data_IF_471023788454
#
_entry.id   IF_471023788454
#
_cell.length_a   1.000
_cell.length_b   1.000
_cell.length_c   1.000
_cell.angle_alpha   90.00
_cell.angle_beta   90.00
_cell.angle_gamma   90.00
#
_symmetry.space_group_name_H-M   'P 1'
#
loop_
_entity.id
_entity.type
_entity.pdbx_description
1 polymer ?
#
# COMPACT_ATOMS: atom_id res chain seq x y z
N UNK A 1 10.82 11.85 10.88
CA UNK A 1 11.35 12.55 10.67
C UNK A 1 11.94 12.08 9.06
N UNK A 2 10.35 12.37 8.14
CA UNK A 2 10.58 11.70 6.64
C UNK A 2 11.40 12.74 6.57
N UNK A 3 11.75 12.25 4.72
CA UNK A 3 12.96 13.69 4.20
C UNK A 3 12.11 14.84 3.51
N UNK A 4 10.75 14.66 3.60
CA UNK A 4 9.83 15.72 3.45
C UNK A 4 9.88 16.98 4.67
N UNK A 5 9.90 15.95 5.52
CA UNK A 5 10.38 17.27 6.98
C UNK A 5 11.59 18.09 6.81
N UNK A 6 12.68 17.28 6.70
CA UNK A 6 13.73 18.10 6.23
C UNK A 6 13.78 19.50 5.33
N UNK A 7 13.37 19.06 4.03
CA UNK A 7 13.14 19.90 3.09
C UNK A 7 11.98 21.25 3.15
N UNK A 8 11.08 20.50 4.47
CA UNK A 8 9.85 21.80 4.43
C UNK A 8 10.56 22.80 6.10
N UNK A 9 11.35 22.43 6.39
CA UNK A 9 11.80 22.81 7.48
C UNK A 9 13.17 23.72 7.02
N UNK A 10 13.77 23.64 6.24
CA UNK A 10 15.19 24.20 4.88
C UNK A 10 14.29 25.87 4.75
N UNK A 11 15.30 27.14 4.98
CA UNK A 11 14.82 28.55 4.58
C UNK A 11 15.08 28.81 3.51
N UNK A 12 15.15 28.33 2.49
CA UNK A 12 14.70 28.59 1.34
C UNK A 12 13.96 27.41 0.62
N UNK A 13 12.80 26.80 1.00
CA UNK A 13 11.64 26.11 1.51
C UNK A 13 10.59 27.36 0.95
N UNK A 14 9.43 27.01 0.20
CA UNK A 14 8.44 27.92 -0.16
C UNK A 14 7.35 28.79 0.75
N UNK A 15 7.44 27.90 2.14
CA UNK A 15 6.75 27.97 2.79
C UNK A 15 7.32 27.26 4.15
N UNK A 16 7.83 27.93 4.70
CA UNK A 16 8.77 27.59 6.11
C UNK A 16 7.31 26.75 6.85
N UNK A 17 7.71 25.31 7.32
CA UNK A 17 6.90 24.66 8.43
C UNK A 17 7.69 24.56 9.23
N UNK A 18 6.48 24.73 10.72
CA UNK A 18 6.97 24.67 12.22
C UNK A 18 7.48 23.07 12.48
N UNK A 19 8.17 23.08 13.45
CA UNK A 19 8.19 21.41 13.66
C UNK A 19 6.73 20.36 14.16
N UNK A 20 6.32 21.16 14.75
CA UNK A 20 4.92 20.56 14.78
C UNK A 20 3.95 20.43 13.98
N UNK A 21 3.90 21.25 13.00
CA UNK A 21 3.62 21.06 11.77
C UNK A 21 3.66 20.17 10.66
N UNK A 22 5.42 19.69 10.73
CA UNK A 22 6.03 18.57 9.90
C UNK A 22 5.51 17.48 10.54
N UNK A 23 5.21 16.94 11.83
CA UNK A 23 5.37 16.14 12.79
C UNK A 23 3.65 15.59 12.53
N UNK A 24 2.69 16.40 12.40
CA UNK A 24 1.32 16.15 11.89
C UNK A 24 1.26 15.70 10.29
N UNK A 25 2.27 15.92 9.71
CA UNK A 25 2.49 15.74 7.83
C UNK A 25 2.46 13.85 8.11
N UNK A 26 3.10 13.18 9.06
CA UNK A 26 3.24 11.92 9.45
C UNK A 26 2.20 11.29 10.26
N UNK A 27 1.28 11.98 10.93
CA UNK A 27 0.12 11.58 11.36
C UNK A 27 -1.12 11.35 10.93
N UNK A 28 -1.22 12.58 9.79
CA UNK A 28 -2.36 12.52 9.01
C UNK A 28 -2.15 11.27 7.66
N UNK A 29 -1.33 10.78 7.35
CA UNK A 29 -0.98 10.22 6.82
C UNK A 29 -1.29 8.31 7.32
N UNK A 30 -0.89 8.12 8.34
CA UNK A 30 -1.54 7.22 9.72
C UNK A 30 -2.52 7.33 9.84
N UNK A 31 -3.26 8.41 10.11
CA UNK A 31 -4.56 8.99 10.21
C UNK A 31 -5.76 8.13 9.22
N UNK A 32 -5.32 9.11 7.85
CA UNK A 32 -5.94 8.43 6.75
C UNK A 32 -6.16 6.85 6.12
N UNK A 33 -4.82 6.08 6.31
CA UNK A 33 -4.49 4.87 6.64
C UNK A 33 -5.58 3.75 7.55
N UNK A 34 -5.73 4.42 8.76
CA UNK A 34 -6.66 3.52 9.63
C UNK A 34 -7.89 3.85 9.19
N UNK A 35 -8.43 5.34 8.64
CA UNK A 35 -9.71 5.07 7.93
C UNK A 35 -9.60 4.74 6.69
N UNK A 36 -9.23 4.40 5.75
CA UNK A 36 -8.95 3.34 4.92
C UNK A 36 -9.42 2.37 5.46
N UNK A 37 -9.17 1.23 6.24
CA UNK A 37 -9.60 0.36 6.64
C UNK A 37 -10.91 -0.54 6.19
N UNK A 38 -12.03 0.31 6.66
CA UNK A 38 -13.67 -0.39 6.58
C UNK A 38 -13.49 -0.23 5.06
N UNK A 39 -13.08 1.13 4.93
CA UNK A 39 -13.50 1.28 2.69
C UNK A 39 -12.96 0.18 2.12
N UNK A 40 -11.35 -0.14 2.38
CA UNK A 40 -10.66 -1.00 1.83
C UNK A 40 -11.32 -2.31 1.58
N UNK A 41 -12.11 -2.68 3.03
CA UNK A 41 -13.03 -3.70 3.12
C UNK A 41 -13.85 -3.79 2.26
N UNK A 42 -14.91 -2.58 2.39
CA UNK A 42 -15.74 -2.55 1.34
C UNK A 42 -15.66 -2.36 -0.19
N UNK A 43 -14.43 -1.78 -0.56
CA UNK A 43 -14.29 -1.49 -2.21
C UNK A 43 -13.68 -2.99 -2.88
N UNK A 44 -13.09 -3.83 -2.00
CA UNK A 44 -11.96 -4.80 -2.36
C UNK A 44 -13.80 -6.03 -2.87
N UNK A 45 -14.58 -6.11 -1.91
CA UNK A 45 -15.78 -6.84 -2.29
C UNK A 45 -16.86 -6.42 -3.11
N UNK A 46 -16.83 -5.03 -2.92
CA UNK A 46 -17.81 -4.25 -4.58
C UNK A 46 -17.31 -4.24 -5.47
N UNK A 47 -15.82 -3.39 -5.83
CA UNK A 47 -15.62 -3.31 -7.12
C UNK A 47 -14.66 -4.25 -7.58
N UNK A 48 -13.77 -5.37 -6.92
CA UNK A 48 -13.21 -6.82 -6.67
C UNK A 48 -11.67 -6.16 -6.42
N UNK A 49 -10.79 -6.77 -6.45
CA UNK A 49 -9.12 -6.51 -6.39
C UNK A 49 -8.81 -5.46 -6.95
N UNK A 50 -8.82 -5.76 -7.94
CA UNK A 50 -8.47 -4.84 -9.49
C UNK A 50 -8.53 -3.38 -9.44
N UNK A 51 -10.19 -2.87 -9.24
CA UNK A 51 -10.75 -2.14 -9.30
C UNK A 51 -10.63 -0.96 -8.05
N UNK A 52 -10.25 -1.66 -7.02
CA UNK A 52 -9.73 -1.00 -6.11
C UNK A 52 -8.16 -0.42 -5.96
N UNK A 53 -7.48 -1.20 -6.65
CA UNK A 53 -6.02 -1.04 -6.69
C UNK A 53 -6.24 0.24 -7.90
N UNK A 54 -7.04 0.30 -9.37
CA UNK A 54 -6.99 1.22 -10.03
C UNK A 54 -7.47 2.44 -9.07
N UNK A 55 -8.73 2.55 -8.56
CA UNK A 55 -9.22 3.29 -7.58
C UNK A 55 -8.13 4.01 -6.51
N UNK A 56 -7.18 3.06 -5.72
CA UNK A 56 -6.64 3.61 -4.87
C UNK A 56 -5.09 4.04 -6.08
N UNK A 57 -4.66 3.79 -7.19
CA UNK A 57 -3.49 4.22 -7.82
C UNK A 57 -4.54 5.71 -8.28
N UNK A 58 -5.50 6.15 -8.75
CA UNK A 58 -6.12 7.16 -8.87
C UNK A 58 -6.14 8.09 -7.97
N UNK A 59 -6.44 7.61 -6.72
CA UNK A 59 -6.59 8.62 -6.05
C UNK A 59 -4.83 8.80 -5.63
N UNK A 60 -4.24 8.18 -5.21
CA UNK A 60 -2.65 8.56 -5.15
C UNK A 60 -1.72 9.69 -6.55
N UNK A 61 -2.51 9.46 -6.88
CA UNK A 61 -1.81 10.08 -8.56
C UNK A 61 -2.44 11.56 -7.71
N UNK A 62 -4.22 11.92 -7.90
CA UNK A 62 -4.49 12.76 -7.30
C UNK A 62 -3.78 13.31 -6.02
N UNK A 63 -3.23 12.69 -5.04
CA UNK A 63 -2.85 13.30 -4.00
C UNK A 63 -1.22 13.67 -4.46
N UNK A 64 -0.34 12.91 -5.29
CA UNK A 64 0.59 13.71 -5.61
C UNK A 64 0.58 14.95 -6.53
N UNK A 65 -0.10 14.88 -7.34
CA UNK A 65 -0.33 16.54 -7.71
C UNK A 65 -0.73 17.74 -7.17
N UNK A 66 -1.67 17.52 -5.85
CA UNK A 66 -1.97 18.27 -5.34
C UNK A 66 -0.73 19.01 -4.31
N UNK A 67 -0.21 17.99 -3.51
CA UNK A 67 1.37 17.93 -3.31
C UNK A 67 2.46 18.87 -4.15
N UNK A 68 2.32 18.65 -5.76
CA UNK A 68 2.93 19.46 -6.50
C UNK A 68 2.91 20.40 -6.39
N UNK A 69 1.27 20.88 -5.91
CA UNK A 69 0.82 22.69 -6.56
C UNK A 69 0.56 23.08 -4.95
N UNK A 70 0.63 22.25 -3.90
CA UNK A 70 0.18 22.81 -3.03
C UNK A 70 0.69 24.46 -2.28
N UNK A 71 -0.99 25.43 -2.45
CA UNK A 71 0.03 26.95 -2.02
C UNK A 71 -0.43 26.92 -0.14
N UNK A 72 -0.89 25.89 -0.02
CA UNK A 72 -0.78 25.91 1.63
C UNK A 72 -0.42 25.05 2.07
N UNK A 73 0.05 24.74 3.30
CA UNK A 73 -0.03 23.36 4.21
C UNK A 73 -1.18 22.70 4.49
N UNK A 74 -2.17 22.98 4.29
CA UNK A 74 -3.40 22.51 4.43
C UNK A 74 -4.23 21.63 3.27
N UNK A 75 -3.84 22.26 1.89
CA UNK A 75 -3.77 20.97 1.08
C UNK A 75 -2.87 20.42 0.81
N UNK A 76 -1.51 20.06 1.47
CA UNK A 76 -0.90 18.93 1.95
C UNK A 76 -1.54 17.98 2.90
N UNK A 77 -1.78 18.20 3.84
CA UNK A 77 -2.50 17.56 4.74
C UNK A 77 -3.78 16.96 4.21
N UNK A 78 -4.27 17.22 3.43
CA UNK A 78 -5.64 16.71 2.92
C UNK A 78 -4.84 15.67 1.80
N UNK A 79 -3.92 16.16 0.97
CA UNK A 79 -3.52 15.03 0.52
C UNK A 79 -2.69 13.75 0.86
N UNK A 80 -2.07 13.90 2.07
CA UNK A 80 -1.62 13.12 3.03
C UNK A 80 -2.73 11.89 3.19
N UNK A 81 -3.88 12.80 3.79
CA UNK A 81 -4.35 11.99 4.46
C UNK A 81 -5.31 10.93 3.36
N UNK A 82 -5.26 11.45 2.01
CA UNK A 82 -5.83 10.89 0.93
C UNK A 82 -4.87 9.99 0.24
N UNK A 83 -3.70 10.17 0.42
CA UNK A 83 -2.72 9.14 -0.26
C UNK A 83 -2.45 7.92 0.81
N UNK A 84 -2.33 8.20 2.67
CA UNK A 84 -2.50 7.15 3.55
C UNK A 84 -4.14 6.50 3.45
N UNK A 85 -5.16 7.09 2.93
CA UNK A 85 -6.31 6.07 2.59
C UNK A 85 -5.88 5.26 1.37
N UNK A 86 -5.55 5.75 0.32
CA UNK A 86 -5.29 4.84 -1.00
C UNK A 86 -4.05 3.90 -0.72
N UNK A 87 -2.97 4.02 0.18
CA UNK A 87 -2.14 3.80 0.19
C UNK A 87 -2.39 2.73 0.75
N UNK A 88 -3.09 2.33 2.12
CA UNK A 88 -3.81 1.21 2.77
C UNK A 88 -4.49 0.46 1.75
N UNK A 89 -5.57 0.61 1.05
CA UNK A 89 -6.71 -0.21 -0.37
C UNK A 89 -5.11 -0.78 -1.00
N UNK A 90 -3.79 -0.29 -1.71
CA UNK A 90 -3.58 -0.99 -2.36
C UNK A 90 -2.44 -2.09 -2.01
N UNK A 91 -2.20 -1.65 -0.28
CA UNK A 91 -1.14 -2.67 0.21
C UNK A 91 -2.30 -3.55 0.98
N UNK A 92 -3.60 -3.58 0.87
CA UNK A 92 -4.28 -4.45 1.22
C UNK A 92 -4.62 -5.41 0.15
N UNK A 93 -5.07 -5.00 -1.19
CA UNK A 93 -5.63 -5.16 -2.48
C UNK A 93 -4.51 -5.62 -3.24
N UNK A 94 -3.16 -5.53 -3.67
CA UNK A 94 -2.10 -6.23 -3.84
C UNK A 94 -1.61 -7.27 -3.96
N UNK A 95 -1.08 -7.97 -2.48
CA UNK A 95 -1.26 -9.49 -2.03
C UNK A 95 -2.48 -10.03 -2.11
N UNK A 96 -3.69 -9.60 -2.06
CA UNK A 96 -4.77 -10.03 -2.41
C UNK A 96 -5.13 -10.31 -4.00
N UNK A 97 -4.66 -9.84 -4.73
CA UNK A 97 -5.27 -9.97 -5.90
C UNK A 97 -4.01 -10.80 -6.65
N UNK A 98 -2.46 -10.60 -6.23
CA UNK A 98 -1.55 -11.68 -6.38
C UNK A 98 -1.60 -12.58 -6.05
N UNK A 99 -2.54 -12.76 -4.64
CA UNK A 99 -2.42 -14.48 -4.08
C UNK A 99 -3.74 -14.84 -4.90
N UNK A 100 -4.62 -13.92 -5.93
CA UNK A 100 -5.72 -14.82 -6.55
C UNK A 100 -4.96 -15.05 -7.89
N UNK A 101 -4.39 -14.42 -8.29
CA UNK A 101 -3.69 -14.60 -9.56
C UNK A 101 -2.91 -15.64 -9.61
N UNK A 102 -1.76 -16.09 -8.53
CA UNK A 102 -0.68 -16.89 -8.54
C UNK A 102 -1.30 -18.13 -8.12
N UNK A 103 -0.19 -19.02 -8.66
CA UNK A 103 0.00 -20.73 -9.02
C UNK A 103 -0.05 -20.96 -7.36
N UNK A 104 -0.53 -22.10 -6.47
CA UNK A 104 -0.36 -22.11 -5.26
C UNK A 104 0.93 -22.33 -4.46
N UNK A 105 2.05 -22.71 -5.64
CA UNK A 105 3.74 -23.25 -6.04
C UNK A 105 4.23 -21.78 -5.59
N UNK A 106 3.86 -21.01 -6.10
CA UNK A 106 4.88 -19.71 -6.43
C UNK A 106 4.26 -18.38 -5.84
N UNK A 107 3.09 -18.80 -5.08
CA UNK A 107 2.23 -17.72 -4.33
C UNK A 107 2.55 -17.18 -3.40
N UNK A 108 3.54 -17.82 -2.42
CA UNK A 108 4.36 -17.28 -1.54
C UNK A 108 5.37 -16.27 -1.56
N UNK A 109 6.58 -16.79 -2.66
CA UNK A 109 7.35 -15.90 -3.41
C UNK A 109 7.03 -14.44 -4.29
N UNK A 110 5.91 -14.38 -4.97
CA UNK A 110 4.78 -13.64 -5.76
C UNK A 110 4.57 -12.26 -4.34
N UNK A 111 3.80 -12.90 -3.64
CA UNK A 111 3.50 -12.13 -2.24
C UNK A 111 4.96 -11.39 -1.57
N UNK A 112 6.04 -12.08 -1.37
CA UNK A 112 7.19 -11.70 -1.11
C UNK A 112 7.94 -10.52 -1.52
N UNK A 113 7.80 -10.42 -3.24
CA UNK A 113 8.37 -9.88 -3.96
C UNK A 113 7.69 -8.56 -3.65
N UNK A 114 6.25 -8.15 -3.23
CA UNK A 114 5.60 -7.31 -3.06
C UNK A 114 6.53 -5.91 -1.90
N UNK A 115 6.46 -6.77 -0.62
CA UNK A 115 7.26 -6.31 0.33
C UNK A 115 8.85 -5.87 -0.23
N UNK A 116 9.33 -6.90 -0.93
CA UNK A 116 10.94 -6.46 -1.22
C UNK A 116 10.56 -4.78 -2.04
N UNK A 117 9.47 -5.10 -3.41
CA UNK A 117 9.67 -3.71 -4.27
C UNK A 117 9.01 -2.36 -3.31
N UNK A 118 8.10 -2.60 -2.24
CA UNK A 118 7.74 -1.81 -1.13
C UNK A 118 9.42 -1.43 -0.33
N UNK A 119 10.11 -1.62 -0.27
CA UNK A 119 11.33 -1.47 0.39
C UNK A 119 12.05 -0.70 -0.67
N UNK A 120 12.17 -1.36 -1.81
CA UNK A 120 12.48 -0.82 -3.09
C UNK A 120 12.75 0.47 -3.05
N UNK A 121 11.12 0.67 -2.90
CA UNK A 121 10.97 1.92 -3.14
C UNK A 121 11.39 3.22 -2.22
N UNK A 122 10.98 3.34 -0.91
CA UNK A 122 11.26 3.51 0.31
C UNK A 122 12.77 3.72 -0.21
N UNK A 123 14.02 2.75 -0.04
CA UNK A 123 15.02 2.93 -0.49
C UNK A 123 15.32 4.15 -1.47
N UNK A 124 14.82 4.35 -2.69
CA UNK A 124 15.13 5.19 -3.79
C UNK A 124 14.53 6.40 -3.13
N UNK A 125 13.26 6.84 -2.53
CA UNK A 125 12.87 7.72 -2.45
C UNK A 125 14.03 8.14 -0.89
N UNK A 126 14.90 7.48 -0.35
CA UNK A 126 15.74 7.73 0.70
C UNK A 126 17.40 8.34 -0.05
N UNK A 127 17.21 7.84 -1.44
CA UNK A 127 18.53 8.08 -2.07
C UNK A 127 18.26 9.13 -2.98
N UNK A 128 16.97 9.61 -3.35
CA UNK A 128 16.87 10.38 -4.16
C UNK A 128 16.79 11.90 -3.62
N UNK A 129 15.34 11.42 -3.10
CA UNK A 129 14.75 12.93 -2.25
C UNK A 129 15.93 14.14 -1.49
N UNK A 130 16.88 13.27 -1.03
CA UNK A 130 18.22 14.30 -0.44
C UNK A 130 18.60 15.11 -1.62
N UNK A 131 18.78 14.81 -2.78
CA UNK A 131 19.75 15.84 -4.00
C UNK A 131 18.45 16.38 -4.65
N UNK A 132 17.73 16.56 -4.83
CA UNK A 132 16.42 16.73 -5.15
C UNK A 132 15.46 17.88 -4.86
N UNK A 133 14.94 19.00 -5.39
CA UNK A 133 13.80 19.47 -4.88
C UNK A 133 12.52 18.88 -5.04
N UNK A 134 11.69 18.96 -4.10
CA UNK A 134 10.58 18.61 -3.58
C UNK A 134 9.78 18.02 -4.76
N UNK A 135 9.38 18.98 -6.02
CA UNK A 135 8.69 18.71 -7.15
C UNK A 135 9.44 17.38 -7.60
N UNK A 136 10.55 16.79 -7.48
CA UNK A 136 11.25 16.07 -8.35
C UNK A 136 10.82 14.08 -7.65
N UNK A 137 10.77 13.97 -6.38
CA UNK A 137 10.02 12.43 -5.86
C UNK A 137 8.29 12.86 -6.66
N UNK A 138 7.70 14.15 -6.61
CA UNK A 138 6.64 13.87 -6.83
C UNK A 138 6.18 13.63 -8.55
N UNK A 139 6.92 13.77 -9.22
CA UNK A 139 7.43 13.23 -10.39
C UNK A 139 7.23 11.87 -10.99
N UNK A 140 8.39 11.12 -9.67
CA UNK A 140 9.27 9.97 -9.81
C UNK A 140 7.52 9.01 -9.27
N UNK A 141 6.82 9.79 -8.18
CA UNK A 141 5.95 9.22 -7.81
C UNK A 141 4.75 9.35 -8.58
N UNK A 142 4.05 10.25 -9.51
CA UNK A 142 3.12 10.18 -10.55
C UNK A 142 3.84 9.19 -11.52
N UNK A 143 4.58 9.61 -11.79
CA UNK A 143 5.13 8.03 -13.28
C UNK A 143 4.76 6.99 -13.00
N UNK A 144 5.25 6.17 -11.61
CA UNK A 144 4.97 5.09 -11.26
C UNK A 144 3.38 4.99 -11.13
N UNK A 145 3.00 5.44 -10.82
CA UNK A 145 1.18 5.28 -10.39
C UNK A 145 0.68 5.33 -11.89
N UNK A 146 0.88 6.42 -12.36
CA UNK A 146 0.27 6.22 -13.71
C UNK A 146 0.63 5.23 -14.74
N UNK A 147 1.99 4.71 -14.45
CA UNK A 147 2.52 3.49 -15.38
C UNK A 147 1.21 2.27 -14.54
N UNK A 148 0.89 2.43 -13.53
CA UNK A 148 0.48 1.27 -13.04
C UNK A 148 -0.66 1.29 -13.25
N UNK A 149 -1.68 2.86 -13.65
CA UNK A 149 -3.15 2.98 -13.45
C UNK A 149 -3.20 2.72 -15.84
N UNK A 150 -2.23 2.66 -16.21
CA UNK A 150 -2.34 2.52 -17.25
C UNK A 150 -1.76 0.51 -17.95
N UNK A 151 -1.25 0.28 -16.71
CA UNK A 151 -1.18 -1.35 -17.10
C UNK A 151 -1.72 -1.97 -16.50
N UNK A 152 -2.73 -1.96 -15.12
CA UNK A 152 -3.20 -2.32 -14.65
C UNK A 152 -4.57 -3.38 -15.54
N UNK A 153 -5.62 -2.17 -16.30
CA UNK A 153 -6.57 -2.51 -17.11
C UNK A 153 -6.70 -3.20 -18.10
N UNK A 154 -4.59 -3.67 -18.43
CA UNK A 154 -4.79 -4.91 -19.47
C UNK A 154 -4.63 -6.31 -18.84
N UNK A 155 -4.68 -6.05 -17.71
CA UNK A 155 -4.54 -7.28 -16.73
C UNK A 155 -5.98 -8.24 -16.78
N UNK A 156 -6.27 -9.09 -16.54
CA UNK A 156 -7.27 -10.34 -16.16
C UNK A 156 -8.18 -9.68 -14.84
N UNK A 157 -9.04 -9.78 -14.30
CA UNK A 157 -9.91 -9.59 -13.34
C UNK A 157 -9.53 -11.26 -12.69
N UNK A 158 -9.60 -11.10 -11.19
CA UNK A 158 -9.97 -12.17 -10.38
C UNK A 158 -10.52 -13.26 -10.52
N UNK A 159 -10.10 -14.39 -11.25
CA UNK A 159 -10.85 -15.78 -10.96
C UNK A 159 -11.68 -15.95 -9.77
N UNK A 160 -11.30 -15.79 -8.73
CA UNK A 160 -11.89 -15.53 -7.40
C UNK A 160 -12.99 -14.47 -7.39
N UNK A 161 -12.59 -13.02 -8.18
CA UNK A 161 -13.88 -12.07 -7.86
C UNK A 161 -15.23 -12.15 -8.75
N UNK A 162 -14.85 -12.97 -10.02
CA UNK A 162 -15.55 -12.97 -11.37
C UNK A 162 -16.29 -14.27 -11.19
N UNK A 163 -16.07 -15.56 -10.32
CA UNK A 163 -16.72 -16.86 -9.86
C UNK A 163 -18.05 -15.64 -8.84
N UNK A 164 -17.28 -15.22 -8.11
CA UNK A 164 -18.12 -14.25 -6.75
C UNK A 164 -19.36 -13.46 -6.87
N UNK A 165 -19.05 -13.30 -8.05
CA UNK A 165 -20.24 -12.30 -9.21
C UNK A 165 -20.78 -13.46 -9.68
N UNK A 166 -20.90 -14.53 -9.63
CA UNK A 166 -21.68 -15.29 -10.69
C UNK A 166 -21.20 -15.32 -12.04
N UNK A 167 -19.84 -14.81 -12.28
CA UNK A 167 -19.26 -14.99 -14.11
C UNK A 167 -18.53 -15.70 -14.36
N UNK A 168 -18.70 -17.02 -14.52
CA UNK A 168 -17.96 -18.65 -14.88
C UNK A 168 -17.27 -18.27 -15.84
N UNK A 169 -18.03 -17.83 -17.18
CA UNK A 169 -17.15 -18.25 -18.37
C UNK A 169 -16.14 -16.64 -18.24
N UNK A 170 -16.62 -15.98 -17.53
CA UNK A 170 -15.49 -14.76 -17.83
C UNK A 170 -14.34 -15.12 -16.32
N UNK A 171 -14.35 -15.77 -15.58
CA UNK A 171 -13.66 -16.52 -14.67
C UNK A 171 -12.44 -17.65 -15.59
N UNK A 172 -13.51 -18.49 -16.60
CA UNK A 172 -12.68 -19.72 -17.11
C UNK A 172 -11.57 -19.03 -18.09
N UNK A 173 -12.00 -17.90 -19.14
CA UNK A 173 -11.18 -16.96 -19.83
C UNK A 173 -9.80 -16.67 -18.65
N UNK A 174 -10.40 -16.00 -17.75
CA UNK A 174 -9.05 -15.14 -16.77
C UNK A 174 -8.26 -16.44 -16.58
N UNK A 175 -8.63 -17.78 -15.93
CA UNK A 175 -7.83 -19.07 -15.85
C UNK A 175 -7.05 -19.51 -17.26
N UNK A 176 -7.64 -19.10 -18.25
CA UNK A 176 -7.13 -19.86 -18.85
C UNK A 176 -5.92 -19.13 -20.12
N UNK A 177 -5.82 -17.58 -19.44
CA UNK A 177 -5.05 -17.05 -19.73
C UNK A 177 -3.70 -16.86 -18.66
N UNK A 178 -3.92 -16.95 -17.80
CA UNK A 178 -3.44 -17.42 -16.61
C UNK A 178 -2.03 -18.12 -16.52
N UNK A 179 -3.12 -19.73 -16.58
CA UNK A 179 -2.69 -21.37 -17.22
C UNK A 179 -2.83 -21.40 -18.52
N UNK A 180 -2.22 -21.18 -19.37
CA UNK A 180 -2.47 -21.81 -21.16
C UNK A 180 -2.44 -23.17 -21.13
N UNK A 181 -1.56 -23.68 -19.93
CA UNK A 181 -1.16 -25.24 -20.19
C UNK A 181 -2.31 -26.45 -18.88
N UNK A 182 -2.82 -25.44 -17.79
CA UNK A 182 -3.42 -25.64 -17.10
C UNK A 182 -4.68 -26.45 -16.99
N UNK A 183 -5.06 -27.60 -16.03
CA UNK A 183 -6.28 -27.89 -16.09
C UNK A 183 -7.68 -26.89 -15.12
N UNK A 184 -7.56 -25.91 -15.62
CA UNK A 184 -8.46 -24.74 -16.02
C UNK A 184 -9.97 -25.44 -15.10
N UNK A 185 -10.52 -26.33 -15.57
CA UNK A 185 -11.74 -26.71 -14.82
C UNK A 185 -11.78 -26.90 -13.36
N UNK A 186 -10.70 -28.09 -13.14
CA UNK A 186 -10.60 -28.38 -12.26
C UNK A 186 -10.37 -27.75 -10.67
N UNK A 187 -9.26 -26.56 -11.31
CA UNK A 187 -9.15 -25.27 -10.74
C UNK A 187 -10.55 -24.13 -10.51
N UNK A 188 -11.29 -24.08 -11.45
CA UNK A 188 -12.42 -23.45 -11.44
C UNK A 188 -13.45 -23.93 -10.45
N UNK A 189 -13.67 -24.99 -10.21
CA UNK A 189 -14.58 -26.10 -9.56
C UNK A 189 -14.00 -25.81 -7.97
N UNK A 190 -12.50 -26.10 -7.71
CA UNK A 190 -12.01 -25.55 -6.38
C UNK A 190 -12.58 -24.52 -5.83
N UNK A 191 -12.30 -22.96 -6.84
CA UNK A 191 -12.43 -21.89 -6.70
C UNK A 191 -13.91 -21.64 -6.28
N UNK A 192 -15.31 -22.18 -7.01
CA UNK A 192 -16.23 -22.35 -6.65
C UNK A 192 -16.71 -23.05 -5.43
N UNK A 193 -16.05 -24.05 -4.65
CA UNK A 193 -16.17 -25.15 -3.55
C UNK A 193 -16.27 -23.67 -2.18
N UNK A 194 -15.16 -23.08 -2.82
CA UNK A 194 -14.52 -22.38 -1.72
C UNK A 194 -15.55 -20.96 -1.52
N UNK A 195 -15.61 -20.48 -2.62
CA UNK A 195 -16.90 -19.39 -2.41
C UNK A 195 -18.28 -19.66 -1.99
N UNK A 196 -18.57 -21.03 -2.12
CA UNK A 196 -20.31 -21.66 -1.68
C UNK A 196 -19.85 -21.53 -0.27
N UNK A 197 -18.93 -22.12 0.21
CA UNK A 197 -18.86 -22.08 1.58
C UNK A 197 -18.22 -20.94 2.21
N UNK A 198 -17.76 -19.70 1.60
CA UNK A 198 -17.69 -18.45 2.26
C UNK A 198 -19.23 -17.82 1.94
N UNK A 199 -19.97 -18.00 1.24
CA UNK A 199 -21.41 -17.46 1.01
C UNK A 199 -22.00 -17.99 2.22
N UNK A 200 -21.98 -19.75 2.20
CA UNK A 200 -22.81 -20.08 3.59
C UNK A 200 -22.66 -19.92 4.78
N UNK A 201 -21.46 -19.83 5.40
CA UNK A 201 -20.89 -19.10 6.50
C UNK A 201 -20.51 -17.29 6.45
N UNK A 202 -21.46 -16.78 6.52
CA UNK A 202 -21.71 -15.48 6.49
C UNK A 202 -20.25 -15.30 8.02
N UNK A 203 -19.78 -14.82 8.25
CA UNK A 203 -18.84 -14.68 8.91
C UNK A 203 -19.51 -13.35 9.48
N UNK A 204 -19.78 -12.79 11.09
CA UNK A 204 -20.28 -11.89 11.15
C UNK A 204 -18.74 -11.87 12.20
N UNK A 205 -18.25 -10.25 12.12
CA UNK A 205 -17.13 -9.24 13.05
C UNK A 205 -16.94 -10.08 14.38
N UNK A 206 -18.28 -10.63 15.04
CA UNK A 206 -18.62 -10.96 16.28
C UNK A 206 -17.72 -12.27 16.50
N UNK A 207 -17.86 -13.15 15.61
CA UNK A 207 -17.00 -14.36 15.07
C UNK A 207 -15.84 -14.71 15.13
N UNK A 208 -14.70 -13.36 14.80
CA UNK A 208 -13.53 -13.13 15.26
C UNK A 208 -13.09 -13.69 16.78
N UNK A 209 -14.29 -13.13 17.64
CA UNK A 209 -13.90 -13.19 18.66
C UNK A 209 -14.24 -14.17 20.01
N UNK A 210 -15.68 -14.74 18.91
CA UNK A 210 -16.57 -16.16 19.85
C UNK A 210 -16.27 -16.97 19.03
N UNK A 211 -15.84 -17.32 18.00
CA UNK A 211 -15.15 -18.72 17.21
C UNK A 211 -13.77 -18.80 18.04
N UNK A 212 -13.36 -19.86 18.86
CA UNK A 212 -12.34 -20.57 19.32
C UNK A 212 -11.14 -20.56 18.19
N UNK A 213 -11.37 -21.02 17.05
CA UNK A 213 -10.54 -21.07 15.95
C UNK A 213 -10.15 -19.57 15.13
N UNK A 214 -11.01 -18.97 15.63
CA UNK A 214 -10.66 -17.93 14.91
C UNK A 214 -9.79 -16.22 15.84
N UNK A 215 -10.43 -16.48 17.09
CA UNK A 215 -9.84 -16.21 18.33
C UNK A 215 -8.30 -16.73 18.07
N UNK A 216 -7.58 -18.15 17.99
CA UNK A 216 -6.33 -18.47 17.66
C UNK A 216 -5.60 -17.55 16.56
N UNK A 217 -6.31 -17.52 15.41
CA UNK A 217 -5.49 -17.15 14.59
C UNK A 217 -5.65 -15.60 15.01
N UNK A 218 -6.41 -14.91 15.51
CA UNK A 218 -6.37 -13.32 15.87
C UNK A 218 -5.58 -13.38 16.68
N UNK A 219 -5.21 -14.61 17.54
CA UNK A 219 -3.89 -14.38 18.51
C UNK A 219 -2.86 -14.13 17.47
N UNK A 220 -2.84 -15.10 16.88
CA UNK A 220 -1.40 -15.31 16.27
C UNK A 220 -1.45 -13.92 15.39
N UNK A 221 -1.79 -13.72 14.54
CA UNK A 221 -1.75 -12.24 13.79
C UNK A 221 -1.62 -11.00 14.55
N UNK A 222 -2.39 -11.17 15.58
CA UNK A 222 -2.12 -9.35 16.74
C UNK A 222 -0.49 -9.86 17.41
N UNK A 223 0.01 -10.93 17.72
CA UNK A 223 1.71 -10.98 18.33
C UNK A 223 2.47 -10.92 17.09
N UNK A 224 1.80 -11.69 15.56
CA UNK A 224 2.79 -11.64 14.40
C UNK A 224 3.07 -9.78 13.84
N UNK A 225 1.94 -9.00 13.49
CA UNK A 225 1.99 -7.56 13.74
C UNK A 225 2.35 -7.22 14.43
N UNK A 226 2.05 -7.43 15.77
CA UNK A 226 2.98 -6.36 17.14
C UNK A 226 4.06 -6.37 17.48
N UNK A 227 4.85 -7.70 16.91
CA UNK A 227 6.31 -8.08 17.50
C UNK A 227 7.42 -7.10 15.98
N UNK A 228 6.36 -7.09 14.77
CA UNK A 228 7.01 -6.12 13.56
C UNK A 228 7.18 -5.11 13.64
N UNK A 229 5.73 -4.77 14.51
CA UNK A 229 5.86 -3.27 14.90
C UNK A 229 6.97 -3.27 16.05
N UNK A 230 6.77 -3.56 17.40
CA UNK A 230 8.08 -3.69 18.55
C UNK A 230 9.55 -4.03 18.08
N UNK A 231 9.84 -4.31 16.91
CA UNK A 231 10.76 -4.61 15.92
C UNK A 231 11.67 -2.96 15.61
N UNK A 232 10.71 -2.09 15.75
CA UNK A 232 11.26 -0.55 15.54
C UNK A 232 11.95 0.17 14.36
N UNK A 233 10.99 -1.14 13.48
CA UNK A 233 11.70 -0.67 11.45
C UNK A 233 11.19 0.88 11.24
N UNK A 234 9.86 1.03 11.58
CA UNK A 234 9.15 2.26 10.98
C UNK A 234 10.33 3.38 12.17
N UNK A 235 10.34 3.36 13.68
CA UNK A 235 11.38 4.57 14.43
C UNK A 235 12.53 4.55 13.32
N UNK A 236 13.46 3.15 13.12
CA UNK A 236 14.46 3.42 12.51
C UNK A 236 14.16 4.23 10.87
N UNK A 237 13.69 3.73 10.33
CA UNK A 237 13.28 4.31 9.02
C UNK A 237 13.22 6.01 9.32
N UNK A 238 12.12 6.54 9.81
CA UNK A 238 11.83 7.46 10.20
C UNK A 238 12.91 8.92 10.87
N UNK A 239 13.60 8.03 11.86
CA UNK A 239 14.87 8.78 12.58
C UNK A 239 16.07 8.79 12.22
N UNK A 240 16.82 7.88 11.14
CA UNK A 240 17.56 7.15 10.43
C UNK A 240 18.58 8.54 10.39
N UNK A 241 18.32 9.38 9.95
CA UNK A 241 19.11 11.08 9.37
C UNK A 241 19.53 11.13 11.03
N UNK A 242 18.59 11.65 11.80
CA UNK A 242 19.11 11.91 13.27
C UNK A 242 19.45 10.98 14.06
N UNK A 243 19.73 10.16 14.10
CA UNK A 243 20.20 8.80 14.53
C UNK A 243 21.91 9.04 14.15
N UNK A 244 21.95 9.19 12.57
CA UNK A 244 23.50 8.84 11.99
C UNK A 244 23.72 10.48 12.29
N UNK A 245 23.12 11.19 12.30
CA UNK A 245 23.88 12.48 12.94
C UNK A 245 24.42 12.79 14.08
N UNK A 246 23.66 11.94 15.28
CA UNK A 246 23.87 11.84 17.01
C UNK A 246 25.28 10.81 16.70
N UNK A 247 25.22 9.99 16.00
CA UNK A 247 26.61 9.21 15.98
C UNK A 247 27.59 9.56 15.56
N UNK A 248 27.84 10.79 15.15
CA UNK A 248 28.96 11.15 14.24
C UNK A 248 29.50 11.04 13.25
N UNK A 249 28.44 10.18 12.22
CA UNK A 249 28.80 9.36 11.16
C UNK A 249 28.89 10.35 9.88
N UNK A 250 28.34 11.79 9.99
CA UNK A 250 28.44 12.70 9.12
C UNK A 250 29.45 13.39 9.01
N UNK A 251 30.77 13.36 8.49
CA UNK A 251 31.79 13.98 7.93
C UNK A 251 31.58 15.28 6.52
N UNK A 252 30.35 14.88 6.26
CA UNK A 252 29.86 15.86 5.20
C UNK A 252 28.93 16.65 5.37
N UNK A 253 29.64 17.60 4.91
CA UNK A 253 28.40 19.15 5.21
C UNK A 253 27.29 19.61 5.49
N UNK A 254 26.58 19.25 6.55
CA UNK A 254 25.41 19.82 6.77
C UNK A 254 24.61 20.26 5.58
N UNK A 255 25.28 21.03 4.72
CA UNK A 255 24.36 21.27 3.64
C UNK A 255 24.22 20.16 2.35
N UNK A 256 24.56 19.06 2.74
CA UNK A 256 24.74 18.19 1.76
C UNK A 256 24.23 16.62 2.46
N UNK A 257 24.11 16.92 3.91
CA UNK A 257 23.63 15.72 4.67
C UNK A 257 21.79 16.31 5.03
N UNK A 258 21.51 17.65 5.17
CA UNK A 258 20.30 17.89 5.83
C UNK A 258 19.04 18.00 4.29
N UNK A 259 18.97 17.17 3.47
CA UNK A 259 18.26 17.46 2.28
C UNK A 259 17.75 15.74 2.31
#
# INVERSE_FOLDING_TARGET
MSIAHYHLLADDSPFPVTEYQAEWLETILMLGACCGLPLTMYLVDKIGRKGSLIGSSSTTLVAWIVIAFAPCIEYIYVARFLAGLAGDTAFVAAPMYIAEMADQKIRGFLSSIIYLMMLAGVLLVYCVAPFVPLWVPCIIGIGFNSITLVALPFMPDSPYYLLFKDKPDEARKALQQLRPHGNTEAELKDIAVAIERQKSEKGRPQDLLLVKSNRKALMIMVWLNGSQHMSSISVMLMNLHSILEEAGAVHIASSTAAI
#
